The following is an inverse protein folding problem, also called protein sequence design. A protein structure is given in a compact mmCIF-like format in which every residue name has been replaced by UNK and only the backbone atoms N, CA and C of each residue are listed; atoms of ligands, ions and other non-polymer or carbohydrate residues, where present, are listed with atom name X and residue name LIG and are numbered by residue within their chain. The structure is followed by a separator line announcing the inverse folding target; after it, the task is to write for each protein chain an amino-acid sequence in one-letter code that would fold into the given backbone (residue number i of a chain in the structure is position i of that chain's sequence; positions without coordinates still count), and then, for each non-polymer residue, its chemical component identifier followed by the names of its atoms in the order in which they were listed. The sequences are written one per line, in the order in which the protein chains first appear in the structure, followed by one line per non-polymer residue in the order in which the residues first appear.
data_IF_269282208331
#
_entry.id   IF_269282208331
#
_cell.length_a   1.000
_cell.length_b   1.000
_cell.length_c   1.000
_cell.angle_alpha   90.00
_cell.angle_beta   90.00
_cell.angle_gamma   90.00
#
_symmetry.space_group_name_H-M   'P 1'
#
loop_
_entity.id
_entity.type
_entity.pdbx_description
1 polymer ?
#
# COMPACT_ATOMS: atom_id res chain seq x y z
N UNK A 1 -12.95 28.52 9.43
CA UNK A 1 -11.43 28.71 8.71
C UNK A 1 -10.97 27.29 8.85
N UNK A 2 -11.34 26.62 7.38
CA UNK A 2 -10.94 25.37 7.45
C UNK A 2 -9.01 25.80 6.78
N UNK A 3 -8.37 25.28 6.37
CA UNK A 3 -6.99 25.62 5.97
C UNK A 3 -7.19 25.02 4.66
N UNK A 4 -6.54 25.85 3.35
CA UNK A 4 -6.73 25.19 2.24
C UNK A 4 -5.06 24.35 2.25
N UNK A 5 -5.58 23.15 1.64
CA UNK A 5 -3.56 22.89 1.26
C UNK A 5 -3.10 23.66 0.02
N UNK A 6 -1.79 23.96 0.27
CA UNK A 6 -1.03 24.55 -0.72
C UNK A 6 -1.17 23.82 -2.03
N UNK A 7 -1.74 24.88 -3.22
CA UNK A 7 -1.56 24.44 -4.06
C UNK A 7 -0.31 24.00 -5.22
N UNK A 8 0.02 22.68 -5.20
CA UNK A 8 1.55 22.62 -6.06
C UNK A 8 1.13 23.01 -6.93
N UNK A 9 2.28 24.34 -7.10
CA UNK A 9 2.19 24.84 -8.29
C UNK A 9 3.26 23.94 -9.38
N UNK A 10 3.32 24.44 -10.42
CA UNK A 10 4.33 23.61 -11.44
C UNK A 10 5.21 22.94 -10.86
N UNK A 11 5.18 21.75 -10.83
CA UNK A 11 6.60 20.95 -10.59
C UNK A 11 7.86 21.52 -11.47
N UNK A 12 8.53 22.00 -10.90
CA UNK A 12 10.47 22.41 -11.22
C UNK A 12 10.78 20.89 -11.64
N UNK A 13 11.48 20.64 -12.70
CA UNK A 13 12.03 19.27 -13.09
C UNK A 13 12.78 18.86 -11.55
N UNK A 14 13.45 19.82 -10.88
CA UNK A 14 14.22 19.48 -9.99
C UNK A 14 13.37 18.51 -8.49
N UNK A 15 11.98 18.90 -8.14
CA UNK A 15 11.30 18.33 -7.09
C UNK A 15 10.50 16.83 -7.56
N UNK A 16 10.41 16.44 -9.31
CA UNK A 16 9.54 15.01 -9.84
C UNK A 16 10.22 14.32 -9.55
N UNK A 17 10.36 13.17 -8.71
CA UNK A 17 10.60 12.09 -8.38
C UNK A 17 10.91 11.04 -9.92
N UNK A 18 9.90 11.35 -11.28
CA UNK A 18 9.78 10.63 -12.02
C UNK A 18 11.12 10.76 -13.18
N UNK A 19 11.91 11.51 -12.60
CA UNK A 19 13.45 12.18 -13.17
C UNK A 19 14.25 11.77 -12.11
N UNK A 20 13.85 11.24 -11.34
CA UNK A 20 15.70 11.34 -10.52
C UNK A 20 16.81 10.64 -11.15
N UNK A 21 16.67 10.15 -12.27
CA UNK A 21 17.63 8.89 -12.95
C UNK A 21 18.47 10.00 -13.23
N UNK A 22 19.95 10.26 -13.34
CA UNK A 22 21.10 10.71 -13.90
C UNK A 22 21.01 11.39 -15.18
N UNK A 23 20.39 10.04 -16.00
CA UNK A 23 20.00 10.65 -17.56
C UNK A 23 19.09 11.65 -17.94
N UNK A 24 18.32 11.89 -17.18
CA UNK A 24 17.19 13.14 -16.93
C UNK A 24 18.08 14.05 -17.31
N UNK A 25 19.19 14.22 -16.54
CA UNK A 25 19.83 15.74 -16.60
C UNK A 25 21.01 15.92 -17.39
N UNK A 26 21.59 14.33 -17.31
CA UNK A 26 23.39 14.95 -18.33
C UNK A 26 22.67 14.53 -19.43
N UNK A 27 22.04 13.27 -20.39
CA UNK A 27 21.52 12.66 -21.54
C UNK A 27 21.28 14.84 -22.41
N UNK A 28 21.45 15.23 -23.04
CA UNK A 28 20.76 16.21 -23.74
C UNK A 28 19.28 15.74 -24.70
N UNK A 29 19.39 14.56 -25.39
CA UNK A 29 17.90 13.79 -25.69
C UNK A 29 16.83 13.83 -24.45
N UNK A 30 16.98 12.94 -23.57
CA UNK A 30 16.16 12.78 -22.17
C UNK A 30 15.97 13.98 -21.85
N UNK A 31 17.36 14.78 -21.28
CA UNK A 31 16.68 16.38 -20.99
C UNK A 31 15.97 16.97 -21.93
N UNK A 32 15.68 17.24 -23.22
CA UNK A 32 15.07 17.62 -24.29
C UNK A 32 13.90 16.66 -24.15
N UNK A 33 13.76 15.51 -24.01
CA UNK A 33 12.15 15.12 -24.10
C UNK A 33 11.85 14.94 -22.57
N UNK A 34 12.28 15.24 -21.40
CA UNK A 34 11.69 15.76 -20.34
C UNK A 34 11.13 17.55 -20.22
N UNK A 35 11.77 17.97 -20.82
CA UNK A 35 11.59 19.34 -20.95
C UNK A 35 9.99 19.88 -21.57
N UNK A 36 9.98 18.71 -23.20
CA UNK A 36 8.87 19.22 -23.66
C UNK A 36 7.91 18.29 -23.01
N UNK A 37 7.70 17.29 -22.36
CA UNK A 37 6.35 17.00 -21.34
C UNK A 37 6.19 17.61 -20.65
N UNK A 38 7.14 18.41 -19.66
CA UNK A 38 7.17 19.42 -18.70
C UNK A 38 6.56 20.63 -19.15
N UNK A 39 6.83 20.90 -20.33
CA UNK A 39 6.16 22.27 -20.94
C UNK A 39 4.83 22.44 -21.65
N UNK A 40 4.36 21.21 -22.29
CA UNK A 40 3.16 20.50 -23.05
C UNK A 40 2.75 20.20 -21.27
N UNK A 41 3.13 19.87 -20.40
CA UNK A 41 1.91 19.36 -19.21
C UNK A 41 1.29 20.57 -18.86
N UNK A 42 2.49 21.65 -18.45
CA UNK A 42 2.09 22.79 -17.81
C UNK A 42 1.03 23.35 -18.58
N UNK A 43 1.49 23.53 -20.19
CA UNK A 43 0.41 24.06 -20.86
C UNK A 43 -0.84 23.44 -21.18
N UNK A 44 -1.09 22.26 -20.89
CA UNK A 44 -2.49 21.71 -20.71
C UNK A 44 -2.80 21.55 -19.48
N UNK A 45 -2.22 21.83 -18.37
CA UNK A 45 -3.38 21.87 -17.17
C UNK A 45 -3.74 23.42 -16.99
N UNK A 46 -3.44 24.16 -17.79
CA UNK A 46 -3.31 26.01 -17.43
C UNK A 46 -4.91 25.69 -18.47
N UNK A 47 -5.12 25.45 -19.32
CA UNK A 47 -5.53 24.95 -20.64
C UNK A 47 -7.32 24.58 -19.59
N UNK A 48 -7.26 23.70 -18.68
CA UNK A 48 -8.23 23.18 -17.85
C UNK A 48 -8.59 24.42 -16.58
N UNK A 49 -7.90 25.36 -16.68
CA UNK A 49 -8.45 26.58 -16.15
C UNK A 49 -9.64 27.57 -16.90
N UNK A 50 -10.65 27.24 -16.91
CA UNK A 50 -11.95 28.15 -18.13
C UNK A 50 -12.96 28.78 -17.44
N UNK A 51 -12.54 30.28 -17.41
CA UNK A 51 -13.57 31.06 -16.97
C UNK A 51 -15.06 30.95 -17.03
N UNK A 52 -15.70 30.74 -16.12
CA UNK A 52 -16.72 30.86 -15.97
C UNK A 52 -17.56 29.08 -15.58
N UNK A 53 -16.82 28.37 -14.97
CA UNK A 53 -17.19 26.97 -14.58
C UNK A 53 -17.12 27.18 -13.11
N UNK A 54 -17.90 26.17 -12.54
CA UNK A 54 -18.94 25.67 -11.32
C UNK A 54 -17.21 25.77 -10.53
N UNK A 55 -16.87 25.20 -9.27
CA UNK A 55 -15.45 25.21 -8.47
C UNK A 55 -15.55 23.54 -8.60
N UNK A 56 -16.26 22.69 -8.38
CA UNK A 56 -16.52 21.10 -8.42
C UNK A 56 -16.40 20.59 -9.67
N UNK A 57 -16.31 21.26 -11.29
CA UNK A 57 -16.54 20.87 -12.17
C UNK A 57 -14.98 21.41 -12.62
N UNK A 58 -14.41 22.55 -12.01
CA UNK A 58 -13.03 22.49 -12.44
C UNK A 58 -11.81 21.85 -11.68
N UNK A 59 -12.32 21.39 -10.63
CA UNK A 59 -11.96 20.13 -9.66
C UNK A 59 -11.69 18.68 -10.17
N UNK A 60 -13.00 18.54 -11.30
CA UNK A 60 -13.10 17.08 -11.79
C UNK A 60 -12.17 17.53 -13.34
N UNK A 61 -12.35 18.59 -13.70
CA UNK A 61 -11.23 18.43 -15.35
C UNK A 61 -10.21 18.86 -14.82
N UNK A 62 -9.32 19.52 -13.22
CA UNK A 62 -8.04 19.68 -13.35
C UNK A 62 -7.97 17.98 -12.67
N UNK A 63 -8.58 17.05 -11.95
CA UNK A 63 -7.86 15.68 -11.65
C UNK A 63 -8.16 14.73 -13.07
N UNK A 64 -9.12 14.83 -13.98
CA UNK A 64 -8.51 13.84 -14.90
C UNK A 64 -7.52 14.55 -16.25
N UNK A 65 -7.34 15.48 -15.87
CA UNK A 65 -6.19 16.31 -17.01
C UNK A 65 -4.79 16.09 -16.11
N UNK A 66 -4.56 16.07 -15.40
CA UNK A 66 -3.44 15.44 -14.47
C UNK A 66 -3.24 14.06 -14.53
N UNK A 67 -4.50 12.98 -14.23
CA UNK A 67 -4.13 11.72 -14.30
C UNK A 67 -3.69 11.50 -15.90
N UNK A 68 -4.47 12.52 -17.08
CA UNK A 68 -3.98 12.12 -18.59
C UNK A 68 -2.15 12.31 -18.32
N UNK A 69 -1.86 13.30 -18.09
CA UNK A 69 -0.66 13.98 -17.98
C UNK A 69 0.50 13.19 -17.32
N UNK A 70 0.05 12.68 -16.28
CA UNK A 70 0.84 11.37 -15.68
C UNK A 70 0.76 10.86 -16.29
N UNK A 71 -0.28 9.81 -17.02
CA UNK A 71 0.04 8.29 -17.58
C UNK A 71 0.59 8.78 -18.94
N UNK A 72 0.46 9.95 -19.71
CA UNK A 72 1.69 10.33 -20.65
C UNK A 72 3.19 10.30 -20.02
N UNK A 73 3.75 9.92 -19.67
CA UNK A 73 5.00 10.85 -18.82
C UNK A 73 5.79 9.82 -19.15
N UNK A 74 6.71 9.97 -19.71
CA UNK A 74 8.07 9.65 -20.98
C UNK A 74 8.61 8.64 -20.11
N UNK A 75 8.74 9.07 -18.84
CA UNK A 75 9.08 8.00 -17.60
C UNK A 75 8.42 6.22 -17.40
N UNK A 76 7.17 6.42 -17.81
CA UNK A 76 6.29 4.78 -17.57
C UNK A 76 6.40 4.31 -19.10
N UNK A 77 7.49 4.76 -20.14
CA UNK A 77 7.14 4.02 -21.32
C UNK A 77 8.64 3.39 -21.60
N UNK A 78 8.29 2.30 -21.42
CA UNK A 78 9.78 1.26 -21.86
C UNK A 78 10.71 1.50 -23.11
N UNK A 79 10.56 2.35 -23.73
CA UNK A 79 11.46 3.13 -24.84
C UNK A 79 11.84 4.27 -24.52
N UNK A 80 11.48 5.23 -23.96
CA UNK A 80 11.59 6.51 -22.81
C UNK A 80 12.37 6.34 -21.76
N UNK A 81 12.79 5.47 -20.92
CA UNK A 81 12.79 5.23 -19.59
C UNK A 81 14.28 5.04 -19.59
N UNK A 82 15.21 5.78 -19.36
CA UNK A 82 16.63 5.50 -19.09
C UNK A 82 16.83 3.91 -18.54
N UNK A 83 16.39 4.24 -17.05
CA UNK A 83 16.62 3.18 -16.30
C UNK A 83 16.33 1.60 -17.05
N UNK A 84 14.82 1.71 -17.27
CA UNK A 84 14.37 0.53 -17.74
C UNK A 84 15.24 -0.07 -18.88
N UNK A 85 15.24 0.68 -19.93
CA UNK A 85 16.47 0.30 -21.09
C UNK A 85 17.57 -0.49 -20.19
N UNK A 86 18.55 0.58 -19.54
CA UNK A 86 19.81 0.29 -18.97
C UNK A 86 19.70 -1.14 -18.67
N UNK A 87 18.54 -1.41 -17.74
CA UNK A 87 18.20 -2.82 -16.73
C UNK A 87 18.29 -3.46 -17.74
N UNK A 88 17.16 -3.21 -18.96
CA UNK A 88 17.01 -4.39 -20.22
C UNK A 88 18.61 -4.71 -20.67
N UNK A 89 19.50 -3.94 -21.09
CA UNK A 89 20.96 -4.07 -21.04
C UNK A 89 21.84 -4.91 -19.96
N UNK A 90 21.75 -4.16 -19.48
CA UNK A 90 22.39 -5.11 -18.13
C UNK A 90 21.95 -6.38 -17.73
N UNK A 91 20.70 -7.01 -18.07
CA UNK A 91 20.44 -8.47 -17.92
C UNK A 91 20.06 -9.31 -19.13
N UNK A 92 20.60 -8.80 -20.32
CA UNK A 92 20.42 -9.27 -21.35
C UNK A 92 18.96 -9.11 -21.96
N UNK A 93 18.18 -8.42 -21.02
CA UNK A 93 16.66 -9.15 -21.67
C UNK A 93 16.02 -9.39 -21.25
N UNK A 94 16.52 -10.41 -19.92
CA UNK A 94 16.07 -10.82 -18.82
C UNK A 94 14.87 -10.19 -17.70
N UNK A 95 15.19 -8.79 -17.94
CA UNK A 95 13.83 -7.88 -17.33
C UNK A 95 12.44 -7.95 -17.93
N UNK A 96 12.94 -7.54 -19.67
CA UNK A 96 11.89 -7.67 -19.96
C UNK A 96 10.59 -8.89 -20.42
N UNK A 97 11.23 -9.81 -20.28
CA UNK A 97 10.89 -11.39 -20.51
C UNK A 97 10.27 -11.43 -18.97
N UNK A 98 10.73 -11.54 -17.34
CA UNK A 98 10.20 -11.44 -16.85
C UNK A 98 9.21 -10.63 -16.62
N UNK A 99 9.42 -8.79 -16.39
CA UNK A 99 7.88 -8.33 -16.68
C UNK A 99 6.89 -8.56 -17.54
N UNK A 100 7.33 -9.43 -18.74
CA UNK A 100 5.95 -9.72 -19.79
C UNK A 100 5.53 -11.29 -18.97
N UNK A 101 6.02 -11.96 -18.14
CA UNK A 101 5.41 -13.11 -17.57
C UNK A 101 4.58 -12.71 -16.66
N UNK A 102 4.74 -11.66 -15.40
CA UNK A 102 4.37 -10.75 -14.75
C UNK A 102 3.54 -9.89 -15.01
N UNK A 103 3.03 -9.49 -16.47
CA UNK A 103 2.26 -9.11 -16.69
C UNK A 103 1.04 -9.96 -17.86
N UNK A 104 1.38 -10.86 -18.00
CA UNK A 104 0.35 -12.41 -18.39
C UNK A 104 -0.23 -12.93 -17.23
N UNK A 105 0.66 -13.01 -16.32
CA UNK A 105 0.19 -13.96 -14.34
C UNK A 105 -1.23 -12.68 -14.52
N UNK A 106 -0.59 -11.67 -14.36
CA UNK A 106 -2.12 -10.28 -14.18
C UNK A 106 -2.87 -10.65 -14.97
N UNK A 107 -3.40 -10.51 -15.72
CA UNK A 107 -4.13 -10.73 -17.13
C UNK A 107 -5.00 -12.46 -16.59
N UNK A 108 -4.23 -13.10 -16.40
CA UNK A 108 -5.20 -14.66 -16.15
C UNK A 108 -5.60 -14.18 -14.85
N UNK A 109 -4.71 -13.63 -13.78
CA UNK A 109 -6.05 -13.53 -12.55
C UNK A 109 -6.83 -12.84 -12.68
N UNK A 110 -6.92 -11.64 -13.71
CA UNK A 110 -7.70 -10.54 -13.94
C UNK A 110 -7.70 -9.54 -13.00
N UNK A 111 -6.34 -9.28 -12.10
CA UNK A 111 -6.16 -8.45 -11.05
C UNK A 111 -4.08 -8.00 -11.36
N UNK A 112 -3.83 -6.93 -11.12
CA UNK A 112 -2.75 -6.45 -10.72
C UNK A 112 -2.24 -6.72 -9.94
N UNK A 113 -1.40 -7.56 -10.24
CA UNK A 113 -0.27 -7.95 -8.33
C UNK A 113 0.88 -6.71 -7.81
N UNK A 114 0.96 -6.11 -6.87
CA UNK A 114 2.00 -5.56 -6.31
C UNK A 114 3.07 -5.95 -5.83
N UNK A 115 2.67 -7.24 -5.25
CA UNK A 115 3.29 -7.95 -4.10
C UNK A 115 3.17 -9.66 -4.48
N UNK A 116 4.19 -10.93 -4.39
CA UNK A 116 3.86 -11.88 -4.19
C UNK A 116 3.11 -12.28 -3.08
N UNK A 117 1.66 -12.75 -3.26
CA UNK A 117 1.21 -13.26 -1.98
C UNK A 117 1.18 -14.63 -1.43
N UNK A 118 2.27 -15.33 -2.16
CA UNK A 118 2.62 -16.40 -1.33
C UNK A 118 3.62 -16.66 -0.68
N UNK A 119 4.92 -15.20 -1.19
CA UNK A 119 6.03 -15.00 -0.15
C UNK A 119 5.44 -15.15 1.04
N UNK A 120 4.00 -14.80 1.69
CA UNK A 120 4.01 -14.46 3.04
C UNK A 120 2.71 -15.56 3.45
N UNK A 121 3.00 -15.98 4.09
CA UNK A 121 2.09 -17.25 5.33
C UNK A 121 1.94 -17.28 6.72
N UNK A 122 0.68 -16.60 7.60
CA UNK A 122 0.47 -16.65 8.68
C UNK A 122 1.01 -18.06 9.32
N UNK A 123 1.78 -18.04 10.94
CA UNK A 123 2.21 -18.97 11.12
C UNK A 123 3.33 -19.91 10.28
N UNK A 124 3.48 -19.42 9.53
CA UNK A 124 5.11 -19.80 8.49
C UNK A 124 6.33 -19.13 8.86
N UNK A 125 5.73 -17.89 8.32
CA UNK A 125 6.75 -16.56 8.23
C UNK A 125 6.34 -15.08 8.47
N UNK A 126 5.02 -15.12 9.15
CA UNK A 126 4.73 -14.03 9.95
C UNK A 126 3.50 -14.41 11.05
N UNK A 127 3.35 -13.82 12.20
CA UNK A 127 2.69 -13.94 13.15
C UNK A 127 3.19 -15.53 13.86
N UNK A 128 4.39 -15.55 14.05
CA UNK A 128 5.09 -16.04 14.34
C UNK A 128 5.17 -16.10 16.41
N UNK A 129 4.40 -15.52 16.93
CA UNK A 129 4.44 -15.06 18.42
C UNK A 129 3.74 -16.58 18.61
N UNK A 130 4.75 -17.70 19.81
CA UNK A 130 3.69 -18.40 19.95
C UNK A 130 2.55 -18.36 21.03
N UNK A 131 1.72 -18.79 20.72
CA UNK A 131 0.02 -18.62 21.14
C UNK A 131 -0.64 -19.49 21.04
N UNK A 132 -1.91 -19.91 21.52
CA UNK A 132 -3.38 -20.81 21.25
C UNK A 132 -4.64 -19.91 21.10
N UNK A 133 -5.33 -20.57 20.63
CA UNK A 133 -6.42 -20.51 20.90
C UNK A 133 -6.97 -20.60 21.70
N UNK A 134 -8.00 -19.73 23.08
CA UNK A 134 -8.36 -20.18 23.99
C UNK A 134 -9.69 -20.12 24.18
N UNK A 135 -10.46 -19.00 22.91
CA UNK A 135 -11.95 -19.13 23.03
C UNK A 135 -12.07 -18.97 21.63
N UNK A 136 -13.60 -19.62 21.02
CA UNK A 136 -13.93 -19.24 19.64
C UNK A 136 -15.66 -19.00 19.39
N UNK A 137 -16.07 -18.33 18.96
CA UNK A 137 -17.33 -18.10 18.62
C UNK A 137 -17.47 -17.81 17.00
N UNK A 138 -18.67 -17.09 16.35
CA UNK A 138 -19.16 -17.15 15.17
C UNK A 138 -17.92 -15.69 14.21
N UNK A 139 -18.05 -14.87 15.04
CA UNK A 139 -16.91 -13.28 14.63
C UNK A 139 -15.70 -13.44 15.10
N UNK A 140 -15.12 -13.96 16.19
CA UNK A 140 -13.27 -14.26 16.64
C UNK A 140 -12.98 -15.79 17.20
N UNK A 141 -11.66 -15.37 16.77
CA UNK A 141 -10.72 -16.11 17.65
C UNK A 141 -9.62 -15.09 18.83
N UNK A 142 -10.28 -16.06 19.73
CA UNK A 142 -9.29 -15.18 21.29
C UNK A 142 -8.11 -16.07 20.92
N UNK A 143 -6.66 -15.50 21.35
CA UNK A 143 -5.58 -16.18 21.13
C UNK A 143 -5.05 -15.31 22.47
N UNK A 144 -4.54 -16.40 23.18
CA UNK A 144 -3.34 -15.80 24.42
C UNK A 144 -2.04 -16.55 23.88
N UNK A 145 -1.31 -16.06 23.89
CA UNK A 145 0.41 -15.91 23.92
C UNK A 145 0.62 -16.39 24.78
N UNK A 146 1.89 -17.36 24.91
CA UNK A 146 2.95 -18.09 25.57
C UNK A 146 3.70 -17.01 26.33
N UNK A 147 3.80 -16.95 27.87
CA UNK A 147 4.76 -16.33 28.70
C UNK A 147 5.96 -16.76 28.06
N UNK A 148 6.77 -15.39 28.16
CA UNK A 148 8.39 -15.59 27.54
C UNK A 148 9.12 -15.37 28.70
N UNK A 149 8.44 -14.99 30.19
CA UNK A 149 9.00 -14.46 31.61
C UNK A 149 8.56 -15.40 32.48
N UNK A 150 9.70 -15.70 33.53
CA UNK A 150 9.27 -16.28 34.44
C UNK A 150 7.85 -15.98 35.45
N UNK A 151 7.62 -14.61 35.42
CA UNK A 151 6.60 -13.93 36.18
C UNK A 151 5.95 -13.15 35.19
N UNK A 152 4.81 -12.52 35.32
CA UNK A 152 3.66 -11.94 34.40
C UNK A 152 3.26 -10.83 35.39
N UNK A 153 2.71 -9.44 34.90
CA UNK A 153 2.30 -8.59 35.28
C UNK A 153 0.45 -9.23 35.63
N UNK A 154 0.15 -8.79 36.94
CA UNK A 154 -1.06 -9.16 37.36
C UNK A 154 -2.30 -8.56 36.28
N UNK A 155 -2.03 -7.85 35.74
CA UNK A 155 -3.35 -7.60 35.04
C UNK A 155 -3.12 -8.07 33.33
N UNK A 156 -3.96 -8.74 32.63
CA UNK A 156 -3.56 -8.63 31.37
C UNK A 156 -3.45 -7.73 30.21
N UNK A 157 -3.41 -8.10 29.45
CA UNK A 157 -3.73 -7.37 28.16
C UNK A 157 -4.36 -7.64 27.22
N UNK A 158 -5.69 -6.72 26.66
CA UNK A 158 -6.56 -7.80 25.47
C UNK A 158 -6.16 -6.47 24.04
N UNK A 159 -5.77 -6.86 23.24
CA UNK A 159 -5.99 -6.09 22.19
C UNK A 159 -6.38 -6.57 21.11
N UNK A 160 -7.70 -5.21 20.43
CA UNK A 160 -8.38 -5.11 19.64
C UNK A 160 -8.21 -4.77 18.46
N UNK A 161 -8.03 -5.31 17.62
CA UNK A 161 -7.28 -5.23 16.09
C UNK A 161 -8.57 -4.74 15.29
N UNK A 162 -7.69 -3.69 14.43
CA UNK A 162 -9.09 -3.32 12.92
C UNK A 162 -9.71 -3.89 12.41
N UNK A 163 -11.03 -4.29 12.32
CA UNK A 163 -11.11 -5.42 11.46
C UNK A 163 -11.24 -5.58 9.69
N UNK A 164 -10.74 -4.37 9.73
CA UNK A 164 -10.75 -4.19 8.06
C UNK A 164 -9.60 -4.73 7.43
N UNK A 165 -8.34 -4.51 8.56
CA UNK A 165 -7.16 -5.62 7.71
C UNK A 165 -6.87 -6.75 8.80
N UNK A 166 -6.17 -7.80 8.96
CA UNK A 166 -6.15 -8.95 9.67
C UNK A 166 -4.92 -8.70 10.76
N UNK A 167 -5.20 -9.08 12.09
CA UNK A 167 -4.78 -8.35 13.47
C UNK A 167 -3.08 -8.92 13.30
N UNK A 168 -2.59 -9.40 12.12
CA UNK A 168 -1.18 -10.35 12.09
C UNK A 168 -0.37 -8.89 11.68
N UNK A 169 -0.78 -8.04 11.48
CA UNK A 169 -0.35 -6.12 11.24
C UNK A 169 0.70 -6.00 13.15
N UNK A 170 0.13 -6.25 13.90
CA UNK A 170 0.49 -6.02 15.53
C UNK A 170 1.48 -7.06 15.73
N UNK A 171 1.88 -8.61 14.80
CA UNK A 171 2.19 -9.41 14.82
C UNK A 171 2.99 -10.21 13.91
N UNK A 172 3.92 -9.11 13.25
CA UNK A 172 4.38 -9.26 11.80
C UNK A 172 5.82 -10.10 11.94
N UNK A 173 6.59 -9.94 12.03
CA UNK A 173 8.01 -10.61 11.91
C UNK A 173 8.30 -10.30 14.01
N UNK A 174 9.33 -11.51 13.87
CA UNK A 174 9.79 -11.48 15.02
C UNK A 174 10.79 -9.77 15.94
N UNK A 175 11.47 -9.34 14.50
CA UNK A 175 11.93 -7.95 14.68
C UNK A 175 10.80 -6.72 14.63
N UNK A 176 9.27 -7.45 14.43
CA UNK A 176 8.16 -5.97 14.22
C UNK A 176 7.12 -6.21 14.73
N UNK A 177 7.11 -7.07 15.88
CA UNK A 177 6.14 -7.91 16.33
C UNK A 177 5.86 -7.55 17.74
N UNK A 178 5.02 -6.74 17.61
CA UNK A 178 4.32 -5.81 19.20
C UNK A 178 3.52 -6.85 20.26
N UNK A 179 3.13 -7.49 19.63
CA UNK A 179 2.84 -8.59 20.55
C UNK A 179 3.71 -9.25 21.04
N UNK A 180 5.02 -9.88 20.29
CA UNK A 180 6.13 -10.37 20.96
C UNK A 180 6.53 -9.14 22.04
N UNK A 181 6.91 -8.34 21.51
CA UNK A 181 7.41 -7.52 22.54
C UNK A 181 6.90 -7.10 23.65
N UNK A 182 5.31 -7.31 23.71
CA UNK A 182 4.54 -7.24 24.85
C UNK A 182 5.03 -8.71 25.89
N UNK A 183 4.81 -9.81 25.24
CA UNK A 183 4.99 -10.70 25.92
C UNK A 183 6.69 -10.49 26.67
N UNK A 184 7.48 -10.40 26.11
CA UNK A 184 8.79 -10.33 26.16
C UNK A 184 8.43 -8.88 27.58
N UNK A 185 8.32 -8.17 28.10
CA UNK A 185 8.25 -7.40 28.64
C UNK A 185 7.43 -7.83 29.94
N UNK A 186 6.38 -9.27 29.92
CA UNK A 186 5.78 -9.96 31.00
C UNK A 186 4.48 -9.41 31.12
N UNK A 187 3.61 -9.28 29.93
CA UNK A 187 2.40 -9.04 30.19
C UNK A 187 1.82 -10.59 29.47
N UNK A 188 0.66 -10.90 30.45
CA UNK A 188 -0.47 -11.85 29.75
C UNK A 188 -1.49 -11.18 28.10
N UNK A 189 -1.06 -11.49 27.17
CA UNK A 189 -1.27 -10.72 26.24
C UNK A 189 -2.45 -12.05 25.50
N UNK A 190 -3.96 -11.15 25.52
CA UNK A 190 -4.63 -11.47 24.93
C UNK A 190 -4.89 -10.60 23.37
N UNK A 191 -5.25 -11.61 22.31
CA UNK A 191 -5.39 -10.67 20.90
C UNK A 191 -6.75 -11.51 20.36
N UNK A 192 -7.75 -10.80 20.03
CA UNK A 192 -9.08 -10.81 18.73
C UNK A 192 -8.64 -11.11 17.21
N UNK A 193 -8.87 -12.37 17.08
CA UNK A 193 -8.98 -12.37 15.19
C UNK A 193 -10.35 -12.43 14.90
N UNK A 194 -10.76 -11.48 14.22
CA UNK A 194 -11.86 -11.57 13.65
C UNK A 194 -11.82 -12.58 12.41
N UNK A 195 -13.03 -13.22 12.40
CA UNK A 195 -13.05 -14.16 10.99
C UNK A 195 -13.62 -13.08 9.72
N UNK A 196 -12.70 -13.20 8.56
CA UNK A 196 -12.85 -12.30 7.30
C UNK A 196 -14.89 -12.67 7.30
N UNK A 197 -15.16 -11.83 6.41
CA UNK A 197 -16.66 -11.99 6.05
C UNK A 197 -16.83 -12.75 4.73
N UNK A 198 -18.00 -13.94 4.89
CA UNK A 198 -17.83 -14.19 3.95
C UNK A 198 -19.68 -14.35 4.01
N UNK A 199 -20.43 -14.87 2.71
CA UNK A 199 -21.70 -14.84 1.98
C UNK A 199 -22.46 -15.20 3.52
N UNK A 200 -22.14 -15.85 4.04
CA UNK A 200 -22.89 -16.57 5.47
C UNK A 200 -22.86 -15.25 6.97
N UNK A 201 -22.24 -14.61 6.26
CA UNK A 201 -22.59 -13.09 7.60
C UNK A 201 -23.64 -11.72 6.71
N UNK A 202 -24.22 -12.20 5.84
CA UNK A 202 -24.78 -11.05 5.24
C UNK A 202 -25.56 -9.82 6.56
N UNK A 203 -26.14 -10.70 7.10
CA UNK A 203 -26.96 -10.20 8.25
C UNK A 203 -26.29 -9.71 9.65
N UNK A 204 -24.75 -10.13 10.02
CA UNK A 204 -24.12 -9.66 10.56
C UNK A 204 -24.27 -8.07 11.02
N UNK A 205 -24.36 -7.46 12.51
CA UNK A 205 -24.73 -5.81 12.54
C UNK A 205 -23.04 -5.63 12.99
N UNK A 206 -23.20 -4.58 12.96
CA UNK A 206 -22.11 -3.56 14.87
C UNK A 206 -22.62 -4.25 15.69
N UNK A 207 -23.89 -4.30 16.28
CA UNK A 207 -24.46 -5.03 17.69
C UNK A 207 -23.59 -6.19 18.01
N UNK A 208 -23.84 -7.39 16.31
CA UNK A 208 -23.13 -8.78 16.45
C UNK A 208 -21.62 -8.63 17.44
N UNK A 209 -21.10 -7.33 16.31
CA UNK A 209 -19.25 -7.59 17.03
C UNK A 209 -18.96 -6.92 18.31
N UNK A 210 -20.29 -6.21 19.04
CA UNK A 210 -20.00 -5.83 20.49
C UNK A 210 -20.43 -7.24 21.43
N UNK A 211 -21.25 -7.48 21.40
CA UNK A 211 -21.66 -9.12 21.95
C UNK A 211 -21.00 -10.19 21.79
N UNK A 212 -20.54 -10.19 20.42
CA UNK A 212 -19.94 -11.41 20.51
C UNK A 212 -17.99 -11.37 20.26
N UNK A 213 -17.63 -9.74 20.68
CA UNK A 213 -16.42 -9.56 20.19
C UNK A 213 -15.93 -9.47 22.03
N UNK A 214 -15.54 -8.19 22.02
CA UNK A 214 -14.59 -8.17 23.54
C UNK A 214 -15.57 -7.53 24.66
N UNK A 215 -16.95 -7.38 24.35
CA UNK A 215 -17.76 -6.78 24.77
C UNK A 215 -19.13 -7.90 25.72
#
# INVERSE_FOLDING_TARGET
MAGSAPGNGPSTPATDKRFAAREWHTNPVYRTLQQIYLLASDWLLQQGDVDGMDEAEQQRITFHLRQFVDAMSPALILLSNPVALRRAVETGGTSIAAGAANLAADLQAGRLSMVDMEAFAPGRNLALTPGKVVHRNRLMELIQYAPTTKTVHKTPLLILPPWINKYYILDMQPKNSLVRYLVEQGFTVFLISWKNPDASMDEIGIEDYMELGPL
#
